data_IF_262804378908
#
_entry.id   IF_262804378908
#
_cell.length_a   1.000
_cell.length_b   1.000
_cell.length_c   1.000
_cell.angle_alpha   90.00
_cell.angle_beta   90.00
_cell.angle_gamma   90.00
#
_symmetry.space_group_name_H-M   'P 1'
#
loop_
_entity.id
_entity.type
_entity.pdbx_description
1 polymer ?
#
# COMPACT_ATOMS: atom_id res chain seq x y z
N UNK A 1 -0.39 2.15 -13.42
CA UNK A 1 -1.48 2.08 -14.52
C UNK A 1 -2.37 2.65 -14.52
N UNK A 2 -2.35 3.83 -15.14
CA UNK A 2 -4.53 4.60 -15.89
C UNK A 2 -5.00 3.80 -16.38
N UNK A 3 -5.31 2.70 -16.01
CA UNK A 3 -6.29 1.67 -16.58
C UNK A 3 -7.68 1.82 -16.08
N UNK A 4 -7.19 2.41 -14.99
CA UNK A 4 -8.82 2.50 -14.24
C UNK A 4 -9.30 4.27 -14.69
N UNK A 5 -9.77 5.03 -15.35
CA UNK A 5 -9.97 6.13 -16.09
C UNK A 5 -10.92 6.76 -15.25
N UNK A 6 -11.68 6.00 -14.35
CA UNK A 6 -13.13 6.58 -14.55
C UNK A 6 -12.72 7.44 -12.72
N UNK A 7 -12.05 6.93 -11.70
CA UNK A 7 -12.21 7.27 -10.29
C UNK A 7 -11.01 8.58 -10.37
N UNK A 8 -9.94 8.44 -10.67
CA UNK A 8 -8.84 9.27 -10.36
C UNK A 8 -8.59 10.37 -11.64
N UNK A 9 -7.60 11.09 -10.43
CA UNK A 9 -6.90 12.04 -11.52
C UNK A 9 -5.45 12.02 -11.04
N UNK A 10 -4.81 11.42 -11.76
CA UNK A 10 -3.23 11.38 -11.76
C UNK A 10 -2.21 13.02 -12.72
N UNK A 11 -1.72 13.14 -11.65
CA UNK A 11 -0.56 13.85 -11.74
C UNK A 11 0.69 14.08 -11.40
N UNK A 12 1.92 14.67 -11.39
CA UNK A 12 2.72 14.25 -11.42
C UNK A 12 3.52 13.11 -11.81
N UNK A 13 3.76 13.36 -12.86
CA UNK A 13 4.02 12.11 -14.06
C UNK A 13 3.17 10.77 -13.40
N UNK A 14 2.38 10.74 -13.05
CA UNK A 14 1.52 9.34 -12.60
C UNK A 14 1.70 9.19 -10.87
N UNK A 15 2.26 10.04 -10.33
CA UNK A 15 3.23 9.44 -8.37
C UNK A 15 2.02 10.50 -7.80
N UNK A 16 1.07 11.22 -8.15
CA UNK A 16 0.23 11.83 -7.45
C UNK A 16 -1.21 11.66 -8.29
N UNK A 17 -2.11 11.06 -7.08
CA UNK A 17 -3.45 10.27 -6.75
C UNK A 17 -4.20 11.19 -6.72
N UNK A 18 -5.64 11.86 -6.52
CA UNK A 18 -6.54 12.39 -6.30
C UNK A 18 -7.55 11.56 -6.56
N UNK A 19 -8.74 11.28 -5.50
CA UNK A 19 -10.06 10.51 -5.38
C UNK A 19 -10.85 11.88 -6.20
N UNK A 20 -11.83 10.63 -6.79
CA UNK A 20 -12.78 11.68 -7.60
C UNK A 20 -14.56 11.54 -7.01
N UNK A 21 -14.48 9.94 -6.31
CA UNK A 21 -15.91 9.36 -6.03
C UNK A 21 -15.66 9.19 -4.58
N UNK A 22 -17.24 8.38 -4.21
CA UNK A 22 -16.92 8.39 -2.52
C UNK A 22 -17.02 6.65 -2.48
N UNK A 23 -15.58 5.96 -3.89
CA UNK A 23 -15.81 4.49 -3.64
C UNK A 23 -13.95 4.08 -3.03
N UNK A 24 -14.20 2.70 -2.88
CA UNK A 24 -12.73 2.45 -2.87
C UNK A 24 -12.02 2.29 -4.15
N UNK A 25 -11.33 2.98 -4.29
CA UNK A 25 -10.27 2.99 -5.70
C UNK A 25 -8.74 2.74 -4.95
N UNK A 26 -8.10 2.22 -6.34
CA UNK A 26 -7.15 1.24 -6.04
C UNK A 26 -5.79 2.20 -7.76
N UNK A 27 -4.83 2.41 -7.43
CA UNK A 27 -3.88 2.50 -8.36
C UNK A 27 -2.62 1.63 -8.04
N UNK A 28 -2.32 0.97 -8.76
CA UNK A 28 -1.23 -0.19 -8.85
C UNK A 28 0.11 0.55 -9.98
N UNK A 29 1.66 0.26 -9.89
CA UNK A 29 2.46 0.22 -10.37
C UNK A 29 2.48 -0.57 -11.59
N UNK A 30 2.85 -0.07 -13.17
CA UNK A 30 2.66 -1.17 -14.15
C UNK A 30 3.75 -2.31 -14.30
N UNK A 31 5.04 -2.00 -12.51
CA UNK A 31 6.07 -2.49 -12.82
C UNK A 31 5.68 -3.43 -11.96
N UNK A 32 5.98 -4.65 -11.87
CA UNK A 32 5.93 -5.47 -11.03
C UNK A 32 7.87 -6.24 -10.22
N UNK A 33 7.90 -6.90 -9.89
CA UNK A 33 8.76 -7.65 -9.03
C UNK A 33 9.02 -9.05 -8.28
N UNK A 34 9.38 -9.89 -8.60
CA UNK A 34 9.45 -11.65 -7.68
C UNK A 34 10.48 -11.77 -7.19
N UNK A 35 11.55 -10.62 -7.16
CA UNK A 35 12.64 -10.92 -6.23
C UNK A 35 13.42 -9.60 -5.77
N UNK A 36 14.14 -9.60 -4.98
CA UNK A 36 15.04 -8.10 -4.20
C UNK A 36 14.62 -7.57 -3.43
N UNK A 37 15.27 -6.30 -2.92
CA UNK A 37 14.76 -5.57 -1.72
C UNK A 37 13.96 -4.43 -2.14
N UNK A 38 12.88 -4.35 -1.89
CA UNK A 38 12.06 -2.69 -2.44
C UNK A 38 11.88 -1.89 -1.09
N UNK A 39 12.16 -0.77 -1.52
CA UNK A 39 11.31 0.43 -0.36
C UNK A 39 10.72 1.56 -1.18
N UNK A 40 9.08 1.63 -0.71
CA UNK A 40 8.30 2.67 -1.31
C UNK A 40 8.11 3.50 0.01
N UNK A 41 7.50 4.38 -0.34
CA UNK A 41 6.74 5.96 0.02
C UNK A 41 5.77 5.87 0.25
N UNK A 42 4.54 6.53 1.13
CA UNK A 42 3.36 7.15 0.28
C UNK A 42 2.89 8.64 1.14
N UNK A 43 2.78 9.84 0.76
CA UNK A 43 3.01 10.65 1.64
C UNK A 43 1.46 11.19 1.61
N UNK A 44 0.37 10.94 2.70
CA UNK A 44 -1.17 11.93 2.62
C UNK A 44 -1.16 13.20 2.79
N UNK A 45 -1.67 13.86 1.69
CA UNK A 45 -1.61 15.38 0.92
C UNK A 45 -3.37 16.09 1.50
N UNK A 46 -4.28 14.95 1.54
CA UNK A 46 -5.62 15.40 2.33
C UNK A 46 -6.25 13.73 2.60
N UNK A 47 -7.62 14.14 3.54
CA UNK A 47 -8.14 12.84 3.99
C UNK A 47 -9.51 13.10 3.78
N UNK A 48 -10.67 12.35 3.06
CA UNK A 48 -11.95 12.86 2.89
C UNK A 48 -12.16 12.92 4.67
N UNK A 49 -13.20 13.79 4.49
CA UNK A 49 -13.95 14.08 5.92
C UNK A 49 -13.21 13.91 7.54
N UNK A 50 -11.59 14.24 6.94
CA UNK A 50 -11.32 14.05 8.06
C UNK A 50 -10.51 12.64 8.58
N UNK A 51 -11.33 11.42 8.01
CA UNK A 51 -10.72 10.21 7.84
C UNK A 51 -9.91 9.44 7.38
N UNK A 52 -9.19 8.46 7.77
CA UNK A 52 -7.90 7.76 7.40
C UNK A 52 -8.29 6.90 6.52
N UNK A 53 -9.03 6.90 5.38
CA UNK A 53 -9.47 6.16 4.69
C UNK A 53 -8.96 5.72 3.42
N UNK A 54 -7.59 5.15 3.46
CA UNK A 54 -6.81 4.98 2.81
C UNK A 54 -5.73 3.35 2.77
N UNK A 55 -4.87 3.07 1.97
CA UNK A 55 -4.18 1.76 2.21
C UNK A 55 -2.93 1.75 1.22
N UNK A 56 -1.37 1.74 1.64
CA UNK A 56 -1.03 1.38 0.75
C UNK A 56 -0.23 -0.36 1.22
N UNK A 57 0.53 -0.72 0.17
CA UNK A 57 0.74 -2.04 -0.10
C UNK A 57 1.38 -2.68 -1.49
N UNK A 58 1.68 -3.78 -1.03
CA UNK A 58 1.89 -4.88 -2.66
C UNK A 58 0.65 -5.88 -2.55
N UNK A 59 0.23 -6.33 -3.94
CA UNK A 59 -0.67 -7.20 -4.69
C UNK A 59 -0.15 -8.39 -5.39
N UNK A 60 -0.33 -8.99 -5.23
CA UNK A 60 0.15 -10.69 -6.32
C UNK A 60 -0.28 -10.05 -7.69
N UNK A 61 0.79 -10.03 -8.38
CA UNK A 61 -0.17 -9.53 -10.25
C UNK A 61 -1.30 -10.04 -10.74
N UNK A 62 -1.71 -11.67 -9.81
CA UNK A 62 -2.36 -12.23 -10.15
C UNK A 62 -3.72 -11.95 -10.24
N UNK A 63 -3.85 -10.61 -9.08
CA UNK A 63 -4.83 -10.26 -8.61
C UNK A 63 -5.23 -8.64 -9.04
N UNK A 64 -3.92 -8.16 -10.02
CA UNK A 64 -4.35 -6.69 -10.09
C UNK A 64 -5.22 -6.25 -11.10
N UNK A 65 -6.27 -7.42 -11.82
CA UNK A 65 -7.22 -7.00 -12.73
C UNK A 65 -8.49 -6.82 -11.33
N UNK A 66 -8.48 -7.37 -10.54
CA UNK A 66 -9.73 -7.58 -9.14
C UNK A 66 -9.42 -5.71 -8.78
N UNK A 67 -8.30 -5.49 -8.68
CA UNK A 67 -8.34 -3.90 -8.22
C UNK A 67 -8.66 -2.92 -9.24
N UNK A 68 -8.33 -2.87 -10.61
CA UNK A 68 -8.31 -2.28 -11.56
C UNK A 68 -10.05 -2.40 -11.86
N UNK A 69 -10.97 -3.49 -12.05
CA UNK A 69 -12.08 -3.67 -12.59
C UNK A 69 -14.00 -3.22 -11.09
N UNK A 70 -12.68 -3.16 -10.42
CA UNK A 70 -14.02 -3.23 -8.88
C UNK A 70 -14.44 -1.59 -8.42
N UNK A 71 -15.09 -1.73 -8.51
CA UNK A 71 -15.69 -0.01 -7.78
C UNK A 71 -15.21 -0.54 -6.30
N UNK A 72 -14.64 -1.55 -5.72
CA UNK A 72 -14.28 -1.86 -4.11
C UNK A 72 -12.78 -2.57 -4.41
N UNK A 73 -12.31 -2.05 -5.45
CA UNK A 73 -10.92 -2.34 -5.36
C UNK A 73 -9.89 -1.79 -4.40
N UNK A 74 -10.06 -2.59 -3.58
CA UNK A 74 -9.35 -2.90 -2.42
C UNK A 74 -7.62 -3.82 -2.11
N UNK A 75 -6.69 -2.71 -2.08
CA UNK A 75 -5.23 -3.00 -1.90
C UNK A 75 -4.55 -4.44 -0.84
N UNK A 76 -5.62 -4.63 -0.24
CA UNK A 76 -5.67 -5.43 0.82
C UNK A 76 -6.83 -6.85 0.44
N UNK A 77 -7.46 -6.63 0.08
CA UNK A 77 -8.11 -7.95 -0.65
C UNK A 77 -7.65 -9.04 -1.76
N UNK A 78 -7.12 -9.82 -1.55
CA UNK A 78 -6.31 -10.89 -2.40
C UNK A 78 -7.39 -11.79 -2.56
N UNK A 79 -7.48 -12.57 -3.71
CA UNK A 79 -8.58 -13.57 -4.22
C UNK A 79 -7.92 -15.10 -4.70
N UNK A 80 -6.37 -14.96 -4.90
CA UNK A 80 -5.66 -15.44 -5.41
C UNK A 80 -4.62 -15.60 -4.88
N UNK A 81 -3.95 -14.56 -4.64
CA UNK A 81 -2.52 -14.48 -4.08
C UNK A 81 -2.53 -13.64 -2.80
N UNK A 82 -1.08 -13.07 -2.37
CA UNK A 82 -0.97 -12.80 -1.30
C UNK A 82 -1.02 -10.84 -1.86
N UNK A 83 -1.72 -10.59 -1.04
CA UNK A 83 -1.81 -9.13 -0.61
C UNK A 83 -2.05 -8.23 0.66
N UNK A 84 -0.76 -7.45 0.56
CA UNK A 84 -0.32 -6.91 1.95
C UNK A 84 -0.48 -5.47 1.94
N UNK A 85 -1.25 -4.77 2.73
CA UNK A 85 -1.50 -3.47 3.22
C UNK A 85 -1.25 -2.76 4.48
N UNK A 86 -0.52 -1.91 4.74
CA UNK A 86 -0.94 -0.80 5.65
C UNK A 86 -2.30 0.17 5.49
N UNK A 87 -3.34 -0.42 6.16
CA UNK A 87 -4.80 -0.11 6.27
C UNK A 87 -4.91 1.07 7.36
N UNK A 88 -5.66 2.36 6.88
CA UNK A 88 -6.32 3.09 7.43
C UNK A 88 -7.57 2.76 7.36
N UNK A 89 -8.99 2.78 8.72
CA UNK A 89 -10.04 3.09 8.35
C UNK A 89 -10.88 3.81 9.24
N UNK A 90 -10.62 4.86 9.27
CA UNK A 90 -11.16 6.08 10.10
C UNK A 90 -10.68 5.59 11.31
N UNK A 91 -10.98 5.24 12.78
CA UNK A 91 -10.19 5.22 13.77
C UNK A 91 -9.18 4.43 13.73
N UNK A 92 -9.29 3.32 12.95
CA UNK A 92 -8.63 2.28 13.03
C UNK A 92 -7.10 2.13 11.91
N UNK A 93 -5.95 1.60 12.40
CA UNK A 93 -5.24 1.44 11.37
C UNK A 93 -4.44 -0.22 11.73
N UNK A 94 -4.71 -0.65 10.65
CA UNK A 94 -3.75 -2.25 10.88
C UNK A 94 -3.23 -2.67 9.96
N UNK A 95 -2.14 -3.48 9.94
CA UNK A 95 -1.33 -4.17 9.08
C UNK A 95 -2.40 -5.27 8.33
N UNK A 96 -2.85 -5.63 7.45
CA UNK A 96 -3.68 -6.51 6.47
C UNK A 96 -3.49 -7.08 5.42
N UNK A 97 -3.16 -8.79 5.68
CA UNK A 97 -3.33 -9.81 4.75
C UNK A 97 -4.24 -10.33 4.16
N UNK A 98 -4.85 -10.18 3.09
CA UNK A 98 -5.88 -11.47 2.61
C UNK A 98 -7.60 -10.59 3.17
N UNK A 99 -7.51 -9.24 3.29
CA UNK A 99 -8.63 -8.82 4.25
C UNK A 99 -8.36 -9.10 6.23
N UNK A 100 -7.58 -9.62 6.36
CA UNK A 100 -7.49 -10.44 7.67
C UNK A 100 -6.07 -9.22 8.63
N UNK A 101 -6.86 -8.80 9.85
CA UNK A 101 -5.85 -8.11 10.35
C UNK A 101 -4.51 -9.07 11.03
N UNK A 102 -3.34 -8.24 10.78
CA UNK A 102 -2.44 -9.25 11.30
C UNK A 102 -1.46 -8.63 12.18
N UNK A 103 -1.37 -7.39 12.23
CA UNK A 103 -0.45 -6.47 13.08
C UNK A 103 -1.39 -4.94 13.25
N UNK A 104 -1.27 -4.68 14.81
CA UNK A 104 -1.97 -3.35 14.71
C UNK A 104 -1.16 -2.10 14.12
N UNK A 105 -1.25 -1.07 13.70
CA UNK A 105 -0.68 0.17 12.92
C UNK A 105 -0.90 1.35 13.93
N UNK A 106 0.32 2.47 13.98
CA UNK A 106 0.13 3.24 14.16
C UNK A 106 -0.83 4.54 13.67
N UNK A 107 -1.33 5.28 14.14
CA UNK A 107 -2.53 6.92 13.69
C UNK A 107 -1.20 7.41 12.70
N UNK A 108 -1.63 7.69 11.71
CA UNK A 108 -1.50 8.59 10.81
C UNK A 108 -2.18 9.79 10.61
N UNK A 109 -1.58 11.17 9.92
CA UNK A 109 -2.25 12.06 9.68
C UNK A 109 -1.84 12.79 7.98
N UNK A 110 -2.49 14.08 8.01
CA UNK A 110 -2.00 14.91 6.73
C UNK A 110 -0.63 14.82 6.57
N UNK A 111 -0.01 14.89 5.78
CA UNK A 111 1.30 14.81 5.67
C UNK A 111 2.57 14.00 6.15
N UNK A 112 1.80 12.64 7.22
CA UNK A 112 2.89 11.94 7.43
C UNK A 112 3.07 11.01 6.16
N UNK A 113 4.09 10.39 6.17
CA UNK A 113 4.38 9.38 5.43
C UNK A 113 4.32 7.64 5.62
N UNK A 114 3.74 6.98 5.29
CA UNK A 114 3.53 5.95 5.22
C UNK A 114 5.09 4.98 4.38
N UNK A 115 5.71 4.67 5.11
CA UNK A 115 7.17 3.65 4.73
C UNK A 115 6.53 2.24 4.18
N UNK A 116 6.80 1.57 3.42
CA UNK A 116 6.66 0.26 3.56
C UNK A 116 8.50 -0.50 2.46
N UNK A 117 8.68 -1.37 3.41
CA UNK A 117 10.09 -2.12 3.11
C UNK A 117 9.29 -3.38 2.44
N UNK A 118 10.25 -4.27 1.27
CA UNK A 118 9.86 -5.30 0.93
C UNK A 118 11.16 -6.01 0.52
N UNK A 119 11.29 -7.38 1.46
CA UNK A 119 12.60 -8.44 0.91
C UNK A 119 11.70 -9.38 0.15
N UNK A 120 11.70 -9.35 -0.88
CA UNK A 120 10.77 -10.50 -2.13
C UNK A 120 11.75 -12.10 -1.84
N UNK A 121 13.07 -11.34 -1.54
CA UNK A 121 13.78 -13.00 -1.72
C UNK A 121 13.68 -13.83 -0.54
N UNK A 122 13.34 -12.83 0.74
CA UNK A 122 12.41 -14.11 1.83
C UNK A 122 11.48 -13.83 1.53
N UNK A 123 10.41 -13.59 1.32
CA UNK A 123 9.11 -13.01 1.32
C UNK A 123 8.71 -12.14 2.88
N UNK A 124 8.83 -11.07 2.78
CA UNK A 124 9.30 -10.08 3.81
C UNK A 124 8.71 -8.84 3.65
N UNK A 125 7.16 -8.16 4.30
CA UNK A 125 7.01 -6.83 4.25
C UNK A 125 6.78 -6.48 5.44
N UNK A 126 7.46 -5.26 6.04
CA UNK A 126 7.36 -4.03 6.62
C UNK A 126 7.11 -3.48 6.80
N UNK A 127 6.57 -1.93 7.39
CA UNK A 127 5.41 -0.44 7.64
C UNK A 127 6.36 0.07 8.83
N UNK A 128 6.49 1.28 8.29
CA UNK A 128 6.96 2.44 9.31
C UNK A 128 5.79 3.67 9.11
N UNK A 129 5.37 4.83 10.24
CA UNK A 129 5.20 6.10 9.85
C UNK A 129 6.23 7.31 10.00
N UNK A 130 6.76 7.34 9.13
CA UNK A 130 7.37 8.74 9.11
C UNK A 130 9.06 7.91 9.57
N UNK A 131 10.00 8.65 10.32
CA UNK A 131 10.83 7.96 10.53
C UNK A 131 10.91 7.35 11.86
N UNK A 132 9.72 6.56 12.68
CA UNK A 132 9.43 6.04 13.96
C UNK A 132 9.97 4.71 13.58
N UNK A 133 10.18 3.74 14.35
CA UNK A 133 10.39 2.10 14.23
C UNK A 133 9.49 1.53 13.49
N UNK A 134 9.82 0.58 12.97
CA UNK A 134 9.34 -0.60 12.50
C UNK A 134 8.26 -1.09 13.28
N UNK A 135 6.93 -1.25 12.67
CA UNK A 135 5.77 -1.75 13.00
C UNK A 135 6.09 -3.04 13.71
N UNK A 136 5.55 -3.71 14.69
CA UNK A 136 5.62 -5.03 15.07
C UNK A 136 6.90 -5.24 15.53
N UNK A 137 7.87 -4.50 16.39
CA UNK A 137 8.66 -4.78 16.58
C UNK A 137 9.85 -4.82 15.36
N UNK A 138 9.59 -4.54 14.21
CA UNK A 138 10.23 -5.15 12.87
C UNK A 138 11.55 -4.77 12.57
N UNK A 139 11.97 -5.50 11.84
CA UNK A 139 13.62 -5.83 11.42
C UNK A 139 13.46 -5.79 10.07
N UNK A 140 13.54 -4.54 9.00
CA UNK A 140 13.78 -5.26 7.51
C UNK A 140 15.22 -5.86 7.01
N UNK A 141 16.05 -5.47 7.89
CA UNK A 141 17.45 -6.30 8.13
C UNK A 141 17.78 -7.51 8.13
N UNK A 142 16.83 -8.15 8.87
CA UNK A 142 16.86 -9.39 9.43
C UNK A 142 17.17 -10.90 8.20
N UNK A 143 16.63 -10.19 7.29
CA UNK A 143 16.74 -11.49 6.22
C UNK A 143 15.79 -12.91 6.55
N UNK A 144 16.27 -13.55 5.89
CA UNK A 144 15.32 -15.11 6.59
C UNK A 144 14.62 -15.52 7.88
N UNK A 145 15.21 -14.73 8.88
CA UNK A 145 14.94 -14.64 10.42
C UNK A 145 13.14 -13.52 10.18
N UNK A 146 12.76 -12.47 9.15
CA UNK A 146 11.80 -12.13 9.17
C UNK A 146 11.13 -11.36 10.42
N UNK A 147 12.05 -10.82 11.03
CA UNK A 147 11.49 -10.17 12.45
C UNK A 147 10.47 -9.07 12.03
N UNK A 148 9.59 -9.47 12.79
CA UNK A 148 8.34 -8.71 12.63
C UNK A 148 7.45 -8.24 11.35
N UNK A 149 7.97 -9.13 10.33
CA UNK A 149 7.42 -8.92 8.96
C UNK A 149 5.57 -9.70 8.70
N UNK A 150 5.18 -9.53 8.01
CA UNK A 150 3.98 -10.07 7.28
C UNK A 150 4.63 -10.71 6.53
N UNK A 151 4.59 -12.08 6.16
CA UNK A 151 5.25 -12.95 5.11
C UNK A 151 4.24 -13.35 3.85
N UNK A 152 4.80 -12.94 3.19
CA UNK A 152 4.14 -13.43 1.83
C UNK A 152 4.98 -14.68 1.03
N UNK A 153 4.23 -15.02 -0.10
CA UNK A 153 4.81 -16.39 -0.89
C UNK A 153 6.13 -15.81 -1.98
N UNK A 154 6.99 -16.72 -1.84
CA UNK A 154 8.41 -16.31 -2.46
C UNK A 154 8.23 -17.01 -3.58
N UNK A 155 9.18 -15.96 -4.67
CA UNK A 155 8.64 -15.93 -6.32
C UNK A 155 7.48 -15.63 -7.24
N UNK A 156 6.44 -14.89 -6.09
CA UNK A 156 5.55 -14.45 -7.26
C UNK A 156 5.62 -13.04 -7.86
N UNK A 157 5.18 -12.73 -8.76
CA UNK A 157 5.30 -11.59 -8.99
C UNK A 157 4.67 -10.41 -8.12
N UNK A 158 5.10 -9.43 -7.40
CA UNK A 158 4.29 -8.43 -7.02
C UNK A 158 3.95 -6.73 -7.45
N UNK A 159 3.20 -6.13 -7.68
CA UNK A 159 2.71 -4.68 -8.11
C UNK A 159 2.73 -3.91 -6.85
N UNK A 160 3.06 -2.80 -6.33
CA UNK A 160 3.11 -1.67 -5.73
C UNK A 160 1.68 -0.73 -5.76
N UNK A 161 0.89 -0.42 -4.63
CA UNK A 161 0.06 1.19 -4.93
C UNK A 161 -0.50 0.87 -3.75
N UNK A 162 -1.40 1.80 -4.01
CA UNK A 162 -2.11 2.47 -3.33
C UNK A 162 -3.85 2.03 -2.92
N UNK A 163 -4.57 2.13 -1.48
CA UNK A 163 -6.33 2.60 -2.45
C UNK A 163 -6.48 3.75 -1.45
N UNK A 164 -7.31 4.74 -1.73
CA UNK A 164 -8.12 5.64 -1.57
C UNK A 164 -9.29 5.43 -1.65
N UNK A 165 -10.38 6.37 -0.34
CA UNK A 165 -11.56 6.29 -0.29
C UNK A 165 -11.92 7.84 -0.64
N UNK A 166 -13.11 8.34 -1.20
CA UNK A 166 -13.76 9.83 -1.24
C UNK A 166 -12.66 10.45 -2.27
N UNK A 167 -13.70 11.78 -2.34
CA UNK A 167 -13.52 12.49 -3.25
C UNK A 167 -12.37 13.61 -3.09
N UNK A 168 -11.69 13.73 -2.18
CA UNK A 168 -10.86 14.68 -1.05
C UNK A 168 -9.42 14.15 -0.62
N UNK A 169 -9.33 12.35 -0.83
CA UNK A 169 -8.44 11.59 -0.45
C UNK A 169 -7.47 11.96 -1.65
N UNK A 170 -6.32 12.63 -1.29
CA UNK A 170 -5.23 12.72 -1.95
C UNK A 170 -3.82 12.15 -1.54
N UNK A 171 -2.78 11.98 -2.39
CA UNK A 171 -1.77 11.19 -1.94
C UNK A 171 -0.61 11.03 -2.84
N UNK A 172 0.41 10.80 -2.69
CA UNK A 172 1.86 11.49 -3.58
C UNK A 172 2.33 9.57 -3.09
N UNK A 173 3.02 9.10 -4.28
CA UNK A 173 4.19 7.78 -4.52
C UNK A 173 5.43 7.79 -4.44
N UNK A 174 6.61 8.27 -3.48
CA UNK A 174 7.54 7.88 -3.90
C UNK A 174 8.08 6.28 -3.85
N UNK A 175 8.98 6.08 -5.25
CA UNK A 175 9.33 4.92 -5.55
C UNK A 175 10.80 4.65 -5.43
N UNK A 176 11.92 5.69 -4.43
CA UNK A 176 12.79 5.41 -4.76
C UNK A 176 13.57 7.15 -5.49
N UNK A 177 13.08 7.84 -5.67
CA UNK A 177 13.63 9.00 -6.34
C UNK A 177 14.32 10.00 -4.99
N UNK A 178 14.88 10.02 -5.34
CA UNK A 178 15.78 11.38 -4.35
C UNK A 178 15.16 12.46 -3.90
N UNK A 179 14.66 12.60 -2.95
CA UNK A 179 13.94 13.50 -2.53
C UNK A 179 14.40 14.89 -2.88
#
# INVERSE_FOLDING_TARGET
NPSNPIVHTFSEGNLRLTGTTTNWDSACSTIGASSGKWYFEMKFLALYGGLRRAAMGLVDARDQSLLMTNEYGYIVTGAVGDCVGYNGNGSSNNIKKNDNNVANGTQWSVNDIICMAADLDNGAVYFRVNDSAWLNSANPESGASKTGAVTITVGEDYVFGGTAYGNTTDWQFNYGAPS
#
